data_IF_510679631242
#
_entry.id   IF_510679631242
#
_cell.length_a   1.000
_cell.length_b   1.000
_cell.length_c   1.000
_cell.angle_alpha   90.00
_cell.angle_beta   90.00
_cell.angle_gamma   90.00
#
_symmetry.space_group_name_H-M   'P 1'
#
loop_
_entity.id
_entity.type
_entity.pdbx_description
1 polymer ?
#
# COMPACT_ATOMS: atom_id res chain seq x y z
N UNK A 1 -7.59 31.48 -59.16
CA UNK A 1 -8.99 31.32 -58.39
C UNK A 1 -9.38 30.13 -58.21
N UNK A 2 -8.73 29.61 -57.53
CA UNK A 2 -8.23 28.70 -55.94
C UNK A 2 -7.07 28.09 -55.75
N UNK A 3 -5.96 28.73 -55.31
CA UNK A 3 -4.71 28.46 -54.81
C UNK A 3 -3.82 29.11 -53.54
N UNK A 4 -4.97 29.09 -52.79
CA UNK A 4 -4.88 29.70 -51.69
C UNK A 4 -5.59 28.74 -50.62
N UNK A 5 -4.89 28.19 -49.29
CA UNK A 5 -5.81 27.14 -48.44
C UNK A 5 -5.12 26.00 -48.53
N UNK A 6 -4.02 25.98 -48.19
CA UNK A 6 -3.04 24.62 -48.04
C UNK A 6 -2.03 24.93 -47.35
N UNK A 7 -1.32 25.79 -47.16
CA UNK A 7 -0.22 26.39 -46.64
C UNK A 7 -0.24 26.92 -44.85
N UNK A 8 -2.06 27.49 -45.06
CA UNK A 8 -2.09 28.25 -43.72
C UNK A 8 -2.40 27.08 -42.62
N UNK A 9 -2.91 25.74 -42.82
CA UNK A 9 -3.22 24.89 -42.06
C UNK A 9 -1.76 24.35 -40.37
N UNK A 10 -0.99 24.44 -41.64
CA UNK A 10 0.33 23.40 -41.06
C UNK A 10 1.23 24.82 -40.01
N UNK A 11 1.05 26.14 -40.38
CA UNK A 11 1.08 27.07 -39.40
C UNK A 11 0.61 27.38 -38.31
N UNK A 12 -0.68 26.65 -38.19
CA UNK A 12 -1.45 26.77 -36.85
C UNK A 12 -1.29 25.46 -36.25
N UNK A 13 -0.65 24.89 -36.54
CA UNK A 13 0.11 23.12 -35.75
C UNK A 13 0.93 23.49 -35.12
N UNK A 14 1.85 24.09 -35.19
CA UNK A 14 3.15 24.65 -34.67
C UNK A 14 3.01 25.48 -33.61
N UNK A 15 2.19 26.38 -33.26
CA UNK A 15 2.22 27.09 -32.54
C UNK A 15 1.48 26.31 -31.12
N UNK A 16 0.83 25.17 -30.66
CA UNK A 16 0.31 24.48 -30.11
C UNK A 16 0.92 23.49 -29.30
N UNK A 17 2.29 23.60 -29.96
CA UNK A 17 3.36 22.81 -29.18
C UNK A 17 4.49 23.36 -27.94
N UNK A 18 4.08 24.35 -28.15
CA UNK A 18 5.37 25.16 -27.20
C UNK A 18 5.06 25.78 -25.82
N UNK A 19 3.45 25.48 -25.52
CA UNK A 19 2.85 25.33 -23.95
C UNK A 19 2.39 24.31 -23.16
N UNK A 20 3.30 23.10 -23.03
CA UNK A 20 3.56 22.34 -22.34
C UNK A 20 4.28 21.31 -21.95
N UNK A 21 5.74 22.61 -21.67
CA UNK A 21 6.97 22.04 -20.75
C UNK A 21 6.73 22.89 -19.60
N UNK A 22 6.45 22.52 -18.43
CA UNK A 22 6.64 22.92 -17.32
C UNK A 22 8.17 22.77 -17.13
N UNK A 23 9.60 23.92 -17.13
CA UNK A 23 10.32 23.77 -16.74
C UNK A 23 11.40 22.97 -16.07
N UNK A 24 12.53 22.81 -17.60
CA UNK A 24 13.57 22.56 -16.91
C UNK A 24 14.28 23.76 -16.32
N UNK A 25 13.97 23.88 -14.89
CA UNK A 25 14.86 24.99 -14.39
C UNK A 25 16.02 24.32 -13.55
N UNK A 26 17.17 24.75 -14.66
CA UNK A 26 18.54 24.91 -13.84
C UNK A 26 18.67 25.63 -12.84
N UNK A 27 18.34 25.03 -11.21
CA UNK A 27 18.79 25.74 -10.47
C UNK A 27 19.61 24.70 -9.45
N UNK A 28 21.10 25.41 -9.65
CA UNK A 28 22.23 25.51 -8.43
C UNK A 28 22.40 23.90 -7.67
N UNK A 29 23.57 23.32 -8.28
CA UNK A 29 23.99 22.84 -7.04
C UNK A 29 24.14 23.47 -5.72
N UNK A 30 23.15 23.63 -5.15
CA UNK A 30 23.48 23.48 -3.48
C UNK A 30 23.72 21.92 -2.91
N UNK A 31 25.02 22.36 -2.57
CA UNK A 31 25.88 21.79 -1.57
C UNK A 31 25.18 22.13 -0.46
N UNK A 32 23.72 21.64 0.66
CA UNK A 32 23.65 22.40 2.06
C UNK A 32 22.58 21.03 1.76
N UNK A 33 22.77 20.20 1.78
CA UNK A 33 22.17 18.95 2.73
C UNK A 33 22.98 18.92 4.32
N UNK A 34 22.56 19.80 5.11
CA UNK A 34 22.71 20.04 6.07
C UNK A 34 21.41 20.21 7.39
N UNK A 35 20.49 20.11 7.58
CA UNK A 35 19.65 19.82 8.49
C UNK A 35 18.13 20.55 7.88
N UNK A 36 17.98 19.71 7.06
CA UNK A 36 16.11 19.79 6.64
C UNK A 36 15.99 18.64 7.99
N UNK A 37 14.99 18.78 8.82
CA UNK A 37 14.25 17.83 9.32
C UNK A 37 13.75 17.22 8.36
N UNK A 38 13.79 15.59 8.62
CA UNK A 38 12.87 14.13 7.91
C UNK A 38 11.45 14.65 7.62
N UNK A 39 11.40 14.84 6.71
CA UNK A 39 10.01 15.37 6.01
C UNK A 39 8.50 14.19 5.89
N UNK A 40 7.81 14.58 7.39
CA UNK A 40 6.88 13.27 7.52
C UNK A 40 5.94 12.95 6.19
N UNK A 41 5.91 11.93 5.54
CA UNK A 41 5.33 11.75 4.47
C UNK A 41 4.01 10.89 4.83
N UNK A 42 2.57 11.78 3.47
CA UNK A 42 1.39 11.23 3.74
C UNK A 42 1.37 10.02 2.95
N UNK A 43 0.01 9.41 3.21
CA UNK A 43 -0.11 7.78 2.69
C UNK A 43 -0.06 7.93 0.77
N UNK A 44 -0.78 9.28 0.43
CA UNK A 44 -0.67 9.59 -0.90
C UNK A 44 0.80 9.79 -1.68
N UNK A 45 1.51 10.48 -0.69
CA UNK A 45 3.23 10.50 -1.19
C UNK A 45 3.68 9.37 -1.19
N UNK A 46 3.36 8.32 -0.31
CA UNK A 46 4.24 6.89 -0.62
C UNK A 46 3.52 6.02 -1.32
N UNK A 47 2.24 6.03 -1.53
CA UNK A 47 1.19 5.33 -2.23
C UNK A 47 1.98 5.62 -4.08
N UNK A 48 2.31 7.29 -3.99
CA UNK A 48 2.42 7.77 -5.48
C UNK A 48 4.04 7.05 -5.69
N UNK A 49 5.21 7.15 -4.71
CA UNK A 49 6.30 6.83 -4.66
C UNK A 49 6.55 5.25 -5.02
N UNK A 50 5.67 4.34 -4.31
CA UNK A 50 5.68 3.54 -4.38
C UNK A 50 4.72 2.74 -5.35
N UNK A 51 4.35 2.97 -6.13
CA UNK A 51 3.10 2.47 -7.37
C UNK A 51 1.89 2.01 -6.62
N UNK A 52 1.82 2.22 -5.36
CA UNK A 52 0.74 1.41 -4.63
C UNK A 52 -0.61 2.17 -4.83
N UNK A 53 -1.51 1.78 -4.55
CA UNK A 53 -2.96 2.59 -4.48
C UNK A 53 -3.49 2.87 -3.13
N UNK A 54 -3.99 3.36 -2.64
CA UNK A 54 -4.51 3.87 -0.83
C UNK A 54 -5.96 3.01 -1.13
N UNK A 55 -5.87 2.24 -0.45
CA UNK A 55 -6.76 1.46 0.52
C UNK A 55 -7.87 1.89 1.28
N UNK A 56 -8.68 1.83 0.89
CA UNK A 56 -10.29 1.91 2.06
C UNK A 56 -10.72 0.24 2.09
N UNK A 57 -10.66 0.28 3.84
CA UNK A 57 -11.38 -0.43 4.73
C UNK A 57 -12.79 -1.33 3.73
N UNK A 58 -13.18 -1.99 4.30
CA UNK A 58 -14.71 -2.46 3.74
C UNK A 58 -14.73 -2.82 2.65
N UNK A 59 -13.54 -2.53 1.46
CA UNK A 59 -13.37 -3.19 -0.12
C UNK A 59 -12.94 -4.51 -0.30
N UNK A 60 -13.63 -4.90 -1.07
CA UNK A 60 -12.80 -6.16 -1.62
C UNK A 60 -12.46 -6.07 -2.50
N UNK A 61 -10.93 -6.04 -2.17
CA UNK A 61 -9.44 -6.41 -3.42
C UNK A 61 -9.05 -7.93 -4.13
N UNK A 62 -9.68 -8.09 -4.99
CA UNK A 62 -8.70 -9.55 -5.23
C UNK A 62 -7.28 -9.66 -5.87
N UNK A 63 -6.52 -11.19 -5.36
CA UNK A 63 -4.92 -10.91 -5.56
C UNK A 63 -4.94 -11.30 -7.17
N UNK A 64 -4.11 -11.12 -7.41
CA UNK A 64 -3.11 -11.70 -8.40
C UNK A 64 -3.80 -12.95 -9.35
N UNK A 65 -4.12 -12.90 -10.17
CA UNK A 65 -5.16 -13.87 -10.75
C UNK A 65 -3.97 -14.78 -10.72
N UNK A 66 -2.36 -15.03 -10.96
CA UNK A 66 -1.97 -16.21 -10.57
C UNK A 66 -2.53 -17.07 -9.06
N UNK A 67 -2.63 -16.32 -8.03
CA UNK A 67 -3.19 -16.49 -7.14
C UNK A 67 -4.56 -17.07 -6.73
N UNK A 68 -5.16 -18.03 -6.89
CA UNK A 68 -6.27 -18.95 -6.86
C UNK A 68 -6.23 -19.52 -6.01
N UNK A 69 -7.62 -20.01 -4.65
CA UNK A 69 -7.71 -20.91 -4.28
C UNK A 69 -7.74 -22.54 -4.97
N UNK A 70 -7.85 -23.36 -4.25
CA UNK A 70 -7.34 -24.27 -4.91
C UNK A 70 -8.71 -24.94 -5.88
N UNK A 71 -9.80 -24.61 -5.25
CA UNK A 71 -11.10 -24.55 -5.68
C UNK A 71 -11.30 -23.45 -7.45
N UNK A 72 -10.41 -22.88 -7.49
CA UNK A 72 -10.18 -22.11 -8.66
C UNK A 72 -11.40 -20.38 -8.68
N UNK A 73 -11.70 -20.51 -7.19
CA UNK A 73 -11.91 -19.45 -6.60
C UNK A 73 -10.51 -18.14 -6.53
N UNK A 74 -11.21 -16.89 -6.56
CA UNK A 74 -9.94 -16.04 -6.40
C UNK A 74 -9.52 -15.39 -5.04
N UNK A 75 -8.81 -15.49 -4.85
CA UNK A 75 -8.37 -15.44 -3.32
C UNK A 75 -8.66 -13.54 -3.17
N UNK A 76 -9.33 -13.47 -2.08
CA UNK A 76 -9.73 -11.88 -1.89
C UNK A 76 -9.50 -10.90 -0.39
N UNK A 77 -9.22 -10.09 -0.13
CA UNK A 77 -9.07 -9.22 1.06
C UNK A 77 -10.36 -8.49 1.00
N UNK A 78 -10.27 -8.58 2.37
CA UNK A 78 -11.45 -7.36 3.41
C UNK A 78 -10.91 -7.05 4.18
N UNK A 79 -10.37 -6.42 4.54
CA UNK A 79 -9.72 -5.78 5.72
C UNK A 79 -11.04 -4.55 5.74
N UNK A 80 -11.31 -4.84 7.71
CA UNK A 80 -12.53 -4.24 8.19
C UNK A 80 -11.69 -2.91 8.98
N UNK A 81 -10.45 -3.62 9.66
CA UNK A 81 -9.30 -2.81 10.19
C UNK A 81 -8.07 -2.87 10.24
N UNK A 82 -7.30 -2.38 10.31
CA UNK A 82 -5.59 -2.44 10.22
C UNK A 82 -5.24 -1.10 11.88
N UNK A 83 -5.07 -1.60 12.82
CA UNK A 83 -5.06 -0.89 14.17
C UNK A 83 -3.23 -1.64 14.65
N UNK A 84 -2.25 -0.88 15.26
CA UNK A 84 -1.32 -0.96 16.13
C UNK A 84 -2.15 -0.90 17.52
N UNK A 85 -1.42 -2.32 18.36
CA UNK A 85 -2.18 -3.00 19.88
C UNK A 85 -0.86 -3.00 20.59
N UNK A 86 -0.90 -2.72 21.91
CA UNK A 86 0.59 -2.31 22.56
C UNK A 86 0.68 -3.61 23.08
N UNK A 87 -0.44 -4.45 23.66
CA UNK A 87 -0.37 -5.81 24.27
C UNK A 87 -2.29 -6.15 23.96
N UNK A 88 -2.06 -7.54 23.65
CA UNK A 88 -3.09 -8.62 24.34
C UNK A 88 -2.97 -10.13 23.78
N UNK A 89 -3.75 -10.99 24.56
CA UNK A 89 -3.79 -12.56 24.44
C UNK A 89 -4.76 -12.53 23.73
N UNK A 90 -4.23 -13.17 22.45
CA UNK A 90 -4.79 -13.53 21.29
C UNK A 90 -4.18 -15.57 21.05
N UNK A 91 -5.38 -16.34 21.10
CA UNK A 91 -4.70 -17.77 21.14
C UNK A 91 -3.84 -18.63 22.39
N UNK A 92 -4.26 -17.84 23.79
CA UNK A 92 -3.07 -18.27 24.64
C UNK A 92 -1.66 -17.81 24.72
N UNK A 93 -1.31 -17.14 23.34
CA UNK A 93 -0.50 -16.73 23.41
C UNK A 93 -0.49 -14.55 23.51
N UNK A 94 0.26 -13.92 24.40
CA UNK A 94 0.52 -12.45 24.51
C UNK A 94 1.09 -11.80 23.04
N UNK A 95 1.00 -11.15 22.93
CA UNK A 95 1.57 -10.19 21.76
C UNK A 95 1.86 -9.52 21.95
N UNK A 96 2.83 -8.13 21.79
CA UNK A 96 2.78 -7.10 22.74
C UNK A 96 3.65 -6.25 21.28
N UNK A 97 3.37 -4.40 20.86
CA UNK A 97 3.35 -4.16 20.38
C UNK A 97 3.27 -4.45 18.82
N UNK A 98 2.29 -5.03 18.47
CA UNK A 98 2.22 -5.12 17.50
C UNK A 98 0.98 -5.41 16.00
N UNK A 99 0.68 -5.57 14.99
CA UNK A 99 -0.43 -4.83 14.48
C UNK A 99 -1.26 -5.99 14.29
N UNK A 100 -2.47 -5.23 14.25
CA UNK A 100 -3.52 -6.12 14.15
C UNK A 100 -4.57 -5.64 13.09
N UNK A 101 -4.92 -6.58 12.48
CA UNK A 101 -5.74 -6.61 11.38
C UNK A 101 -7.11 -7.44 10.86
N UNK A 102 -8.23 -7.09 11.05
CA UNK A 102 -9.27 -7.98 11.29
C UNK A 102 -10.11 -7.69 9.42
N UNK A 103 -9.71 -9.12 9.22
CA UNK A 103 -10.23 -9.55 7.39
C UNK A 103 -11.76 -10.35 7.81
N UNK A 104 -12.45 -10.21 6.20
CA UNK A 104 -13.72 -10.70 6.48
C UNK A 104 -13.89 -11.78 6.13
N UNK A 105 -12.85 -12.72 5.20
CA UNK A 105 -13.03 -13.80 4.94
C UNK A 105 -12.36 -14.73 6.18
N UNK A 106 -13.28 -16.30 6.00
CA UNK A 106 -13.21 -17.19 6.94
C UNK A 106 -11.32 -17.46 7.15
N UNK A 107 -11.09 -17.73 8.32
CA UNK A 107 -9.71 -18.16 8.99
C UNK A 107 -9.43 -19.35 7.67
N UNK A 108 -9.86 -20.19 7.54
CA UNK A 108 -9.16 -20.88 6.28
C UNK A 108 -8.90 -20.14 5.50
N UNK A 109 -9.69 -19.71 4.31
CA UNK A 109 -9.18 -18.67 3.79
C UNK A 109 -8.37 -17.84 4.00
N UNK A 110 -8.09 -17.46 4.77
CA UNK A 110 -7.10 -16.23 5.10
C UNK A 110 -5.61 -17.21 5.14
N UNK A 111 -5.83 -18.05 5.91
CA UNK A 111 -4.55 -19.02 5.86
C UNK A 111 -3.91 -19.04 5.02
N UNK A 112 -4.55 -19.75 4.10
CA UNK A 112 -4.76 -20.54 2.30
C UNK A 112 -4.18 -18.63 1.50
N UNK A 113 -4.43 -17.89 1.68
CA UNK A 113 -4.01 -16.60 1.32
C UNK A 113 -2.93 -16.00 1.96
N UNK A 114 -2.48 -15.81 2.95
CA UNK A 114 -1.11 -15.41 3.79
C UNK A 114 -0.02 -16.40 2.96
N UNK A 115 -0.30 -18.16 3.41
CA UNK A 115 0.50 -18.92 2.27
C UNK A 115 1.16 -18.94 1.66
N UNK A 116 0.10 -18.58 0.14
CA UNK A 116 0.69 -18.81 -0.93
C UNK A 116 0.52 -17.16 -1.64
N UNK A 117 0.13 -16.01 -1.19
CA UNK A 117 0.08 -15.15 -1.80
C UNK A 117 0.13 -13.44 -1.01
N UNK A 118 -0.08 -13.54 0.31
CA UNK A 118 0.17 -12.39 1.17
C UNK A 118 1.38 -11.91 1.14
N UNK A 119 1.70 -10.81 0.45
CA UNK A 119 2.92 -9.91 1.18
C UNK A 119 2.70 -8.91 1.71
N UNK A 120 3.62 -8.63 3.21
CA UNK A 120 3.55 -7.71 4.03
C UNK A 120 4.44 -6.54 3.70
N UNK A 121 3.97 -5.17 3.87
CA UNK A 121 5.35 -4.13 4.18
C UNK A 121 5.10 -3.50 4.97
N UNK A 122 5.60 -3.10 6.26
CA UNK A 122 5.27 -2.06 7.02
C UNK A 122 5.90 -0.75 7.03
N UNK A 123 5.91 0.50 7.14
CA UNK A 123 6.15 1.40 6.54
C UNK A 123 6.17 2.94 7.98
N UNK A 124 7.06 3.29 8.26
CA UNK A 124 6.99 4.20 9.28
C UNK A 124 6.86 5.92 8.35
N UNK A 125 6.82 6.56 9.35
CA UNK A 125 5.85 7.92 9.27
C UNK A 125 7.33 8.66 8.08
N UNK A 126 8.05 8.66 8.47
CA UNK A 126 8.88 8.74 6.86
C UNK A 126 9.11 8.06 5.74
N UNK A 127 8.65 6.63 5.44
CA UNK A 127 8.36 5.81 4.40
C UNK A 127 9.53 5.07 4.56
N UNK A 128 10.04 4.79 5.48
CA UNK A 128 10.97 3.88 5.74
C UNK A 128 10.28 2.10 6.08
N UNK A 129 10.53 1.23 5.33
CA UNK A 129 9.95 0.36 5.37
C UNK A 129 10.79 -0.70 6.53
N UNK A 130 10.13 -1.97 6.70
CA UNK A 130 10.84 -3.05 7.42
C UNK A 130 10.14 -4.44 6.68
N UNK A 131 10.92 -5.66 6.89
CA UNK A 131 10.54 -7.30 6.41
C UNK A 131 10.87 -7.34 7.88
N UNK A 132 11.02 -7.48 8.85
CA UNK A 132 11.72 -8.10 10.21
C UNK A 132 10.21 -7.98 10.87
N UNK A 133 9.19 -9.06 10.53
CA UNK A 133 8.69 -9.14 11.39
C UNK A 133 7.84 -10.65 11.02
N UNK A 134 7.13 -11.28 11.75
CA UNK A 134 5.85 -12.35 11.40
C UNK A 134 4.62 -12.33 11.70
N UNK A 135 4.30 -13.51 10.67
CA UNK A 135 2.76 -13.01 10.56
C UNK A 135 2.26 -14.43 11.09
N UNK A 136 0.87 -14.44 11.98
CA UNK A 136 0.19 -15.54 12.53
C UNK A 136 -0.90 -14.73 12.21
N UNK A 137 -2.10 -15.89 12.28
CA UNK A 137 -3.67 -15.88 12.23
C UNK A 137 -4.48 -16.72 12.78
N UNK A 138 -5.90 -15.94 13.39
CA UNK A 138 -6.65 -16.71 14.42
C UNK A 138 -8.10 -16.35 14.07
N UNK A 139 -8.58 -16.67 14.54
CA UNK A 139 -9.95 -16.30 15.06
C UNK A 139 -10.59 -14.67 15.36
N UNK A 140 -11.12 -14.25 14.78
CA UNK A 140 -11.76 -13.07 15.41
C UNK A 140 -13.45 -12.83 15.95
N UNK A 141 -13.85 -11.53 16.10
CA UNK A 141 -15.53 -12.14 16.30
C UNK A 141 -16.46 -12.45 15.07
N UNK A 142 -17.43 -12.92 15.38
CA UNK A 142 -18.34 -13.42 14.20
C UNK A 142 -17.84 -13.67 12.73
N UNK A 143 -17.08 -14.91 12.99
CA UNK A 143 -16.82 -15.45 11.64
C UNK A 143 -15.41 -14.56 10.62
N UNK A 144 -15.25 -13.92 11.68
CA UNK A 144 -13.98 -12.94 10.72
C UNK A 144 -12.47 -13.82 10.88
N UNK A 145 -11.85 -13.12 10.44
CA UNK A 145 -10.30 -13.83 11.12
C UNK A 145 -9.71 -12.68 11.26
N UNK A 146 -9.11 -12.88 11.68
CA UNK A 146 -7.85 -11.77 12.36
C UNK A 146 -6.30 -12.52 11.96
N UNK A 147 -5.21 -11.27 11.00
CA UNK A 147 -4.10 -11.41 10.69
C UNK A 147 -3.19 -10.19 11.79
N UNK A 148 -2.30 -10.82 12.45
CA UNK A 148 -1.43 -10.60 13.56
C UNK A 148 0.15 -10.16 13.04
N UNK A 149 0.60 -9.36 13.09
CA UNK A 149 1.95 -8.88 12.63
C UNK A 149 2.84 -8.92 13.84
N UNK A 150 3.97 -9.02 14.09
CA UNK A 150 4.26 -9.42 15.63
C UNK A 150 6.17 -9.57 15.19
N UNK A 151 6.78 -8.87 15.80
CA UNK A 151 8.33 -9.03 16.11
C UNK A 151 8.46 -9.21 17.84
N UNK A 152 9.59 -9.71 18.00
CA UNK A 152 9.91 -9.92 19.27
C UNK A 152 11.14 -9.11 19.59
N UNK A 153 11.38 -7.95 18.53
CA UNK A 153 12.43 -7.59 18.79
C UNK A 153 11.86 -6.00 18.44
N UNK A 154 11.44 -5.82 17.30
CA UNK A 154 11.19 -4.02 17.24
C UNK A 154 9.45 -4.30 18.00
N UNK A 155 9.46 -3.04 18.04
CA UNK A 155 7.99 -2.37 18.53
C UNK A 155 7.47 -1.90 17.06
N UNK A 156 6.45 -2.71 16.82
CA UNK A 156 5.58 -2.20 15.41
C UNK A 156 4.49 -1.26 15.53
N UNK A 157 4.48 -0.63 16.90
CA UNK A 157 3.42 0.40 16.80
C UNK A 157 3.95 1.69 16.35
N UNK A 158 5.24 1.93 16.05
CA UNK A 158 5.72 3.25 15.54
C UNK A 158 5.56 3.62 13.90
N UNK A 159 5.07 2.28 13.06
CA UNK A 159 4.94 2.01 12.08
C UNK A 159 3.48 2.43 11.61
N UNK A 160 3.12 3.37 10.56
CA UNK A 160 2.09 4.36 10.06
C UNK A 160 1.25 3.39 9.44
N UNK A 161 1.95 3.03 8.36
CA UNK A 161 1.67 2.78 6.82
C UNK A 161 1.41 0.54 6.75
N UNK A 162 0.83 0.24 6.19
CA UNK A 162 0.52 -1.45 6.03
C UNK A 162 0.56 -1.52 4.19
N UNK A 163 1.44 -2.05 3.53
CA UNK A 163 1.22 -2.33 2.36
C UNK A 163 1.04 -3.87 2.21
N UNK A 164 0.42 -3.81 1.32
CA UNK A 164 -0.39 -5.84 1.37
C UNK A 164 -0.56 -5.87 -0.28
N UNK A 165 -0.59 -7.11 -1.03
CA UNK A 165 -0.12 -7.59 -2.17
C UNK A 165 0.51 -8.85 -2.77
N UNK A 166 0.80 -9.11 -4.10
CA UNK A 166 0.06 -8.17 -5.10
C UNK A 166 -1.62 -8.59 -5.35
N UNK A 167 -1.69 -7.64 -5.97
CA UNK A 167 -3.35 -7.55 -6.60
C UNK A 167 -3.74 -7.25 -8.39
N UNK A 168 -4.27 -8.20 -8.43
CA UNK A 168 -4.69 -8.36 -10.09
C UNK A 168 -4.93 -6.71 -10.74
N UNK A 169 -4.70 -6.83 -11.95
CA UNK A 169 -5.10 -5.65 -13.33
C UNK A 169 -4.04 -4.81 -12.71
N UNK A 170 -3.23 -4.88 -11.40
CA UNK A 170 -2.59 -3.71 -10.94
C UNK A 170 -0.75 -3.90 -11.35
N UNK A 171 -0.54 -4.70 -11.07
CA UNK A 171 1.07 -4.95 -10.16
C UNK A 171 1.24 -3.67 -9.32
N UNK A 172 0.18 -3.87 -7.93
CA UNK A 172 0.86 -2.93 -7.18
C UNK A 172 -0.23 -3.28 -5.91
N UNK A 173 0.62 -3.09 -4.64
CA UNK A 173 0.18 -3.44 -3.54
C UNK A 173 -0.62 -2.22 -3.13
N UNK A 174 -1.53 -2.35 -2.24
CA UNK A 174 -2.89 -1.11 -1.88
C UNK A 174 -1.89 -1.01 -0.63
N UNK A 175 -2.11 0.39 -0.03
CA UNK A 175 -1.39 0.69 1.30
C UNK A 175 -2.66 1.25 2.16
N UNK A 176 -3.08 0.90 3.52
CA UNK A 176 -3.91 1.07 4.34
C UNK A 176 -2.73 1.70 5.21
N UNK A 177 -3.31 3.07 5.89
CA UNK A 177 -2.96 3.46 7.25
C UNK A 177 -3.32 2.55 8.88
N UNK A 178 -2.07 2.96 9.48
CA UNK A 178 -2.49 2.21 10.49
C UNK A 178 -3.06 2.54 11.69
N UNK A 179 -4.31 2.56 12.25
CA UNK A 179 -4.77 3.40 13.76
C UNK A 179 -4.24 2.82 14.85
N UNK A 180 -3.80 3.66 15.92
CA UNK A 180 -3.84 3.42 17.16
C UNK A 180 -4.94 2.96 18.21
N UNK A 181 -4.99 1.85 18.55
CA UNK A 181 -6.05 1.47 19.41
C UNK A 181 -5.84 0.86 20.64
#
# INVERSE_FOLDING_TARGET
MILLNRKLLSLVLILVLVFLAPGCGSSSTNQNEKNNPPQVVTLQDLATKNNSTVGELNKVYRMDISNRYSDGSNMIINFQSVSSVKSATKGGSTFNNFISIINVPPLNLTREMINNAGSFELYDEYGKSTAMFSVTTGPAAEDLSEIVLYSEKDDLTKYKYLSFGPMDGANKTILFEIKAQ
#
